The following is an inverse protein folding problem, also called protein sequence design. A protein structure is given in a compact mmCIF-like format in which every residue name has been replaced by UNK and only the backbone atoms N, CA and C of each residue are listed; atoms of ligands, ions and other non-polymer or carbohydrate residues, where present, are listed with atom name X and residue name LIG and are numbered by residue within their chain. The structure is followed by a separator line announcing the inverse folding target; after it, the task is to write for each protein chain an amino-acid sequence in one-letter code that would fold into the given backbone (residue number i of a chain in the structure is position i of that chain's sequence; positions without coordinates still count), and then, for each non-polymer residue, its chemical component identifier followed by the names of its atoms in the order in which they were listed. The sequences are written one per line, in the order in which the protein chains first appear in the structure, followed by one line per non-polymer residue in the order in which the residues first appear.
data_IF_590245340118
#
_entry.id   IF_590245340118
#
_cell.length_a   1.000
_cell.length_b   1.000
_cell.length_c   1.000
_cell.angle_alpha   90.00
_cell.angle_beta   90.00
_cell.angle_gamma   90.00
#
_symmetry.space_group_name_H-M   'P 1'
#
loop_
_entity.id
_entity.type
_entity.pdbx_description
1 polymer ?
#
# COMPACT_ATOMS: atom_id res chain seq x y z
N UNK A 1 -8.14 -4.57 -6.32
CA UNK A 1 -9.09 -4.81 -5.22
C UNK A 1 -9.13 -3.00 -5.09
N UNK A 2 -8.71 -1.69 -4.84
CA UNK A 2 -9.53 -0.79 -4.91
C UNK A 2 -10.34 -0.46 -5.31
N UNK A 3 -10.52 -0.66 -6.49
CA UNK A 3 -11.59 -0.80 -7.86
C UNK A 3 -13.23 -1.42 -7.49
N UNK A 4 -12.69 -2.98 -7.05
CA UNK A 4 -13.27 -3.56 -6.97
C UNK A 4 -14.26 -2.95 -4.88
N UNK A 5 -13.28 -2.31 -4.40
CA UNK A 5 -13.84 -1.64 -3.14
C UNK A 5 -14.94 -0.60 -3.48
N UNK A 6 -14.55 0.10 -4.40
CA UNK A 6 -15.80 1.00 -5.33
C UNK A 6 -17.13 0.59 -5.32
N UNK A 7 -17.05 -1.05 -5.58
CA UNK A 7 -18.15 -1.35 -6.43
C UNK A 7 -18.97 -1.81 -5.36
N UNK A 8 -18.58 -2.02 -4.37
CA UNK A 8 -19.39 -2.02 -2.41
C UNK A 8 -19.85 -0.85 -2.11
N UNK A 9 -19.80 -0.31 -2.74
CA UNK A 9 -19.92 1.39 -1.88
C UNK A 9 -21.73 1.74 -2.47
N UNK A 10 -22.27 0.81 -2.54
CA UNK A 10 -23.84 1.04 -3.23
C UNK A 10 -24.99 0.97 -1.55
N UNK A 11 -24.51 0.85 -0.33
CA UNK A 11 -25.18 1.00 0.96
C UNK A 11 -24.64 1.71 1.79
N UNK A 12 -23.30 2.33 1.71
CA UNK A 12 -22.91 3.17 2.75
C UNK A 12 -22.32 4.69 2.13
N UNK A 13 -23.01 5.58 3.29
CA UNK A 13 -23.09 6.99 2.97
C UNK A 13 -21.35 7.51 3.17
N UNK A 14 -20.56 6.94 3.64
CA UNK A 14 -19.08 6.87 3.87
C UNK A 14 -18.47 6.47 2.45
N UNK A 15 -17.39 6.91 2.20
CA UNK A 15 -16.77 6.57 0.69
C UNK A 15 -16.01 5.53 1.26
N UNK A 16 -16.40 4.03 1.90
CA UNK A 16 -15.13 2.98 2.06
C UNK A 16 -14.06 3.35 1.49
N UNK A 17 -14.04 3.37 0.15
CA UNK A 17 -12.29 3.37 -0.33
C UNK A 17 -11.68 4.54 0.24
N UNK A 18 -11.92 5.58 0.47
CA UNK A 18 -11.12 6.08 1.58
C UNK A 18 -10.99 5.21 2.92
N UNK A 19 -10.70 4.26 3.69
CA UNK A 19 -10.81 2.97 4.40
C UNK A 19 -9.68 2.67 3.95
N UNK A 20 -10.02 2.06 2.78
CA UNK A 20 -8.84 0.57 2.11
C UNK A 20 -7.18 1.60 2.32
N UNK A 21 -6.21 1.31 3.08
CA UNK A 21 -4.88 1.45 2.93
C UNK A 21 -4.12 0.19 2.27
N UNK A 22 -3.61 -0.03 1.27
CA UNK A 22 -2.63 -1.00 0.64
C UNK A 22 -0.99 -0.91 0.77
N UNK A 23 -0.65 -1.45 1.44
CA UNK A 23 0.76 -1.02 1.61
C UNK A 23 1.49 -2.40 0.85
N UNK A 24 2.45 -2.44 0.12
CA UNK A 24 3.22 -3.21 -0.45
C UNK A 24 4.69 -3.35 -0.31
N UNK A 25 5.60 -3.82 0.03
CA UNK A 25 6.95 -4.32 0.03
C UNK A 25 7.33 -5.74 -0.24
N UNK A 26 8.61 -5.56 -0.75
CA UNK A 26 8.73 -7.27 -1.27
C UNK A 26 10.61 -7.37 -0.61
N UNK A 27 11.12 -8.38 -0.07
CA UNK A 27 11.69 -9.26 0.16
C UNK A 27 12.05 -10.07 0.76
N UNK A 28 13.54 -10.87 1.62
CA UNK A 28 13.33 -12.06 1.71
C UNK A 28 12.56 -12.52 3.29
N UNK A 29 11.35 -13.87 3.31
CA UNK A 29 11.13 -14.01 4.50
C UNK A 29 11.40 -15.64 4.90
N UNK A 30 10.62 -15.73 6.60
CA UNK A 30 10.94 -16.94 6.58
C UNK A 30 9.32 -17.60 6.50
N UNK A 31 9.30 -18.46 5.67
CA UNK A 31 7.96 -19.35 5.64
C UNK A 31 7.89 -20.48 6.53
N UNK A 32 6.80 -20.73 7.42
CA UNK A 32 6.96 -21.66 8.40
C UNK A 32 5.91 -22.35 8.77
N UNK A 33 5.52 -23.82 7.81
CA UNK A 33 4.27 -24.31 7.80
C UNK A 33 4.15 -25.53 9.21
N UNK A 34 3.14 -24.99 10.48
CA UNK A 34 3.02 -25.50 11.64
C UNK A 34 1.64 -25.57 11.66
N UNK A 35 1.20 -26.91 12.25
CA UNK A 35 -0.20 -27.57 11.88
C UNK A 35 -0.91 -27.60 10.73
N UNK A 36 -0.61 -27.74 9.66
CA UNK A 36 -1.24 -27.39 8.66
C UNK A 36 -1.35 -25.84 8.48
N UNK A 37 -0.70 -25.10 8.74
CA UNK A 37 -0.84 -23.49 8.76
C UNK A 37 0.73 -22.80 7.76
N UNK A 38 0.31 -22.10 6.99
CA UNK A 38 1.60 -21.18 6.97
C UNK A 38 1.73 -19.92 7.12
N UNK A 39 2.40 -19.70 7.66
CA UNK A 39 2.77 -18.48 8.27
C UNK A 39 4.48 -17.66 7.90
N UNK A 40 4.71 -16.52 7.95
CA UNK A 40 5.14 -15.88 7.29
C UNK A 40 5.69 -15.04 8.21
N UNK A 41 7.57 -14.93 8.80
CA UNK A 41 8.21 -14.09 9.98
C UNK A 41 9.37 -13.20 8.70
N UNK A 42 10.01 -12.35 9.57
CA UNK A 42 10.71 -11.79 9.27
C UNK A 42 11.31 -9.84 9.36
N UNK A 43 11.56 -8.98 8.60
CA UNK A 43 11.76 -8.03 8.79
C UNK A 43 10.92 -7.45 7.24
N UNK A 44 10.53 -8.22 6.34
CA UNK A 44 10.20 -7.87 5.44
C UNK A 44 8.36 -7.45 5.44
N UNK A 45 7.99 -8.69 6.35
CA UNK A 45 6.43 -8.49 7.01
C UNK A 45 6.49 -7.04 7.66
N UNK A 46 6.83 -6.61 8.23
CA UNK A 46 6.71 -5.86 9.31
C UNK A 46 7.32 -4.57 8.74
N UNK A 47 8.20 -4.37 8.03
CA UNK A 47 8.35 -3.63 6.84
C UNK A 47 6.85 -3.25 5.86
N UNK A 48 6.24 -4.16 5.27
CA UNK A 48 5.62 -4.16 4.66
C UNK A 48 4.31 -3.36 5.57
N UNK A 49 3.73 -4.13 7.08
CA UNK A 49 2.73 -2.98 7.57
C UNK A 49 3.42 -1.27 7.69
N UNK A 50 4.01 -1.70 8.14
CA UNK A 50 4.90 -0.22 7.99
C UNK A 50 4.50 1.25 7.22
N UNK A 51 4.52 0.16 5.53
CA UNK A 51 4.13 0.64 4.67
C UNK A 51 3.04 1.27 4.28
N UNK A 52 2.05 0.22 5.23
CA UNK A 52 0.41 0.69 4.70
C UNK A 52 0.38 1.70 6.03
N UNK A 53 0.76 1.78 7.05
CA UNK A 53 0.55 2.88 7.97
C UNK A 53 1.09 4.23 7.53
N UNK A 54 1.99 4.19 6.17
CA UNK A 54 2.36 5.29 6.04
C UNK A 54 1.19 5.78 4.67
N UNK A 55 0.06 5.16 4.47
CA UNK A 55 -0.81 5.42 3.47
C UNK A 55 -1.90 6.43 4.65
N UNK A 56 -2.54 7.07 3.52
CA UNK A 56 -3.78 8.16 3.52
C UNK A 56 -4.86 7.33 3.00
N UNK A 57 -6.01 7.55 3.37
CA UNK A 57 -7.11 7.17 2.91
C UNK A 57 -7.37 6.69 1.48
N UNK A 58 -7.73 5.42 0.64
CA UNK A 58 -7.48 4.94 -0.67
C UNK A 58 -5.98 5.15 -1.72
N UNK A 59 -4.83 5.25 -0.41
CA UNK A 59 -4.23 5.10 -1.11
C UNK A 59 -3.10 3.66 -1.41
N UNK A 60 -2.50 3.54 -2.46
CA UNK A 60 -1.51 2.20 -2.39
C UNK A 60 -0.41 3.14 -2.16
N UNK A 61 0.46 2.21 -1.70
CA UNK A 61 2.05 2.82 -1.26
C UNK A 61 3.17 1.50 -1.42
N UNK A 62 4.39 1.64 -2.15
CA UNK A 62 5.23 0.39 -2.46
C UNK A 62 6.22 1.39 -2.23
N UNK A 63 7.01 0.30 -1.54
CA UNK A 63 9.25 0.33 -1.61
C UNK A 63 9.54 0.53 -2.75
N UNK A 64 10.57 0.78 -3.15
CA UNK A 64 11.56 0.44 -4.43
C UNK A 64 11.63 -0.98 -4.54
N UNK A 65 11.82 -1.64 -3.72
CA UNK A 65 11.92 -2.98 -3.89
C UNK A 65 10.34 -4.12 -4.41
N UNK A 66 9.22 -3.34 -4.73
CA UNK A 66 7.61 -3.46 -4.42
C UNK A 66 8.06 -2.76 -5.61
N UNK A 67 8.87 -2.35 -6.35
CA UNK A 67 8.35 -1.17 -7.81
C UNK A 67 9.27 -2.22 -8.88
N UNK A 68 9.30 -3.07 -8.97
CA UNK A 68 10.07 -3.69 -10.25
C UNK A 68 9.77 -3.14 -11.41
N UNK A 69 10.54 -4.27 -12.42
CA UNK A 69 10.16 -3.48 -14.00
C UNK A 69 8.95 -3.51 -14.21
N UNK A 70 8.03 -5.11 -13.97
CA UNK A 70 6.77 -5.49 -14.20
C UNK A 70 5.64 -4.22 -13.46
N UNK A 71 6.06 -3.91 -11.89
CA UNK A 71 4.97 -3.11 -12.02
C UNK A 71 5.46 -1.72 -12.68
N UNK A 72 6.66 -1.08 -12.89
CA UNK A 72 6.66 -0.46 -13.74
C UNK A 72 6.02 0.05 -14.76
N UNK A 73 6.27 -1.26 -15.55
CA UNK A 73 5.63 -1.21 -17.00
C UNK A 73 4.25 -1.23 -16.73
N UNK A 74 3.65 -2.33 -15.90
CA UNK A 74 1.88 -1.40 -15.38
C UNK A 74 1.51 -0.74 -15.21
N UNK A 75 2.65 0.13 -14.70
CA UNK A 75 2.22 1.32 -13.83
C UNK A 75 2.06 2.98 -15.50
N UNK A 76 3.23 2.26 -16.10
CA UNK A 76 3.03 3.36 -17.17
C UNK A 76 1.93 3.19 -18.12
N UNK A 77 2.23 1.71 -18.67
CA UNK A 77 0.44 1.13 -19.78
C UNK A 77 -0.23 1.97 -19.30
N UNK A 78 -0.85 2.25 -17.29
CA UNK A 78 -2.41 2.62 -16.99
C UNK A 78 -1.88 4.25 -17.27
N UNK A 79 -0.73 4.88 -17.45
CA UNK A 79 -0.49 5.94 -17.59
C UNK A 79 -0.71 6.80 -16.16
N UNK A 80 -0.44 5.63 -14.89
CA UNK A 80 0.04 6.02 -13.41
C UNK A 80 0.95 6.81 -13.21
N UNK A 81 1.32 7.94 -12.37
CA UNK A 81 3.10 8.17 -12.01
C UNK A 81 2.94 8.35 -10.91
N UNK A 82 3.56 7.35 -9.86
CA UNK A 82 3.81 7.16 -8.51
C UNK A 82 4.23 8.72 -7.73
N UNK A 83 4.05 9.46 -6.61
CA UNK A 83 4.37 10.36 -6.07
C UNK A 83 5.83 9.22 -5.42
N UNK A 84 7.28 9.93 -5.48
CA UNK A 84 7.99 9.65 -4.50
C UNK A 84 8.67 10.30 -3.44
N UNK A 85 8.46 9.57 -2.56
CA UNK A 85 8.81 10.55 -1.10
C UNK A 85 10.10 9.67 -0.52
N UNK A 86 11.00 10.01 0.48
CA UNK A 86 11.65 9.65 1.73
C UNK A 86 11.70 9.58 2.68
N UNK A 87 11.14 8.46 3.39
CA UNK A 87 10.93 8.43 4.88
C UNK A 87 11.82 7.55 5.65
N UNK A 88 11.87 7.27 6.93
CA UNK A 88 12.16 6.57 7.70
C UNK A 88 11.49 6.07 8.27
N UNK A 89 11.21 4.05 8.08
CA UNK A 89 10.50 3.38 8.85
C UNK A 89 11.20 3.28 10.20
N UNK A 90 10.10 3.12 11.33
CA UNK A 90 11.06 2.73 12.62
C UNK A 90 11.36 0.89 12.91
N UNK A 91 12.58 1.03 13.18
CA UNK A 91 13.80 -0.30 12.69
C UNK A 91 14.28 -0.42 11.82
N UNK A 92 13.79 0.66 10.72
CA UNK A 92 15.40 0.53 9.93
C UNK A 92 16.18 1.44 9.96
N UNK A 93 17.49 1.30 9.79
CA UNK A 93 18.57 2.14 9.58
C UNK A 93 18.74 3.04 8.86
N UNK A 94 18.09 3.15 7.70
CA UNK A 94 18.35 4.16 7.07
C UNK A 94 17.03 4.59 5.81
N UNK A 95 16.66 5.86 5.70
CA UNK A 95 15.03 5.94 4.98
C UNK A 95 15.54 5.28 3.68
N UNK A 96 14.67 4.71 3.63
CA UNK A 96 13.59 3.55 2.08
C UNK A 96 12.57 4.83 1.26
N UNK A 97 12.71 4.62 0.17
CA UNK A 97 11.50 5.17 -0.92
C UNK A 97 10.64 4.43 -0.89
N UNK A 98 9.50 5.46 -0.81
CA UNK A 98 7.92 5.25 -1.29
C UNK A 98 7.63 5.67 -2.00
N UNK A 99 6.69 5.18 -2.82
CA UNK A 99 6.52 5.76 -4.21
C UNK A 99 4.37 5.29 -3.73
N UNK A 100 3.80 6.86 -3.99
CA UNK A 100 2.28 6.42 -3.39
C UNK A 100 2.03 6.71 -4.58
N UNK A 101 0.65 5.95 -5.07
CA UNK A 101 -0.53 6.00 -5.96
C UNK A 101 -1.69 6.34 -5.23
N UNK A 102 -1.88 7.61 -5.60
CA UNK A 102 -3.46 8.36 -5.15
C UNK A 102 -4.58 7.80 -5.82
N UNK A 103 -6.00 7.08 -5.06
CA UNK A 103 -6.95 6.96 -5.28
C UNK A 103 -7.32 7.92 -6.79
N UNK A 104 -7.83 7.59 -7.87
CA UNK A 104 -8.11 8.57 -9.26
C UNK A 104 -9.05 9.82 -8.05
N UNK A 105 -8.98 11.22 -8.34
CA UNK A 105 -10.02 11.83 -7.02
C UNK A 105 -11.61 11.68 -7.53
N UNK A 106 -12.14 11.03 -6.52
CA UNK A 106 -13.87 10.92 -6.55
C UNK A 106 -14.04 12.26 -5.81
N UNK A 107 -14.25 13.44 -6.69
CA UNK A 107 -14.76 14.50 -5.82
C UNK A 107 -15.32 14.58 -4.83
N UNK A 108 -15.26 15.12 -3.64
CA UNK A 108 -15.76 15.14 -2.37
C UNK A 108 -14.68 15.50 -0.96
N UNK A 109 -14.91 16.48 -0.56
CA UNK A 109 -14.30 16.97 0.75
C UNK A 109 -12.89 16.27 1.48
N UNK A 110 -12.20 17.00 2.44
CA UNK A 110 -11.67 16.74 3.12
C UNK A 110 -12.05 15.88 4.36
N UNK A 111 -11.88 14.40 4.97
CA UNK A 111 -12.40 14.25 5.60
C UNK A 111 -11.07 14.82 6.93
N UNK A 112 -11.96 15.31 7.76
CA UNK A 112 -11.18 15.93 9.04
C UNK A 112 -11.12 14.72 9.56
N UNK A 113 -9.52 14.59 10.51
CA UNK A 113 -9.45 13.86 11.99
C UNK A 113 -10.17 14.33 12.66
N UNK A 114 -10.64 12.61 13.41
CA UNK A 114 -11.19 12.62 14.78
C UNK A 114 -10.12 11.83 15.91
#
# INVERSE_FOLDING_TARGET
MQEAMRGLNTAVAADPVRFLKIGIHAGPCIAVNANGKLDYFGTTINTASRVEHECRGGQIVLTDDALDDAAREFLAERGIVPEMTQVHLRGLSAPIALYRIAPEASASAPIAAA
#
